data_IF_718153309861
#
_entry.id   IF_718153309861
#
_cell.length_a   1.000
_cell.length_b   1.000
_cell.length_c   1.000
_cell.angle_alpha   90.00
_cell.angle_beta   90.00
_cell.angle_gamma   90.00
#
_symmetry.space_group_name_H-M   'P 1'
#
loop_
_entity.id
_entity.type
_entity.pdbx_description
1 polymer ?
#
# COMPACT_ATOMS: atom_id res chain seq x y z
N UNK A 1 -7.01 -17.22 5.87
CA UNK A 1 -6.14 -15.81 6.20
C UNK A 1 -5.16 -16.24 7.54
N UNK A 2 -4.44 -15.92 7.49
CA UNK A 2 -3.24 -15.63 9.04
C UNK A 2 -3.54 -13.94 9.16
N UNK A 3 -4.74 -13.91 9.73
CA UNK A 3 -5.30 -12.69 10.18
C UNK A 3 -3.93 -11.61 11.07
N UNK A 4 -3.12 -12.34 12.45
CA UNK A 4 -1.74 -11.70 12.83
C UNK A 4 -0.84 -11.70 12.07
N UNK A 5 -0.70 -12.18 10.89
CA UNK A 5 0.50 -11.50 10.08
C UNK A 5 -0.52 -10.25 8.85
N UNK A 6 -1.65 -10.87 9.02
CA UNK A 6 -2.36 -9.60 7.83
C UNK A 6 -2.79 -8.18 8.39
N UNK A 7 -2.84 -7.96 9.94
CA UNK A 7 -2.59 -7.12 10.76
C UNK A 7 -1.43 -6.01 10.92
N UNK A 8 -0.64 -7.04 11.27
CA UNK A 8 1.05 -6.76 11.53
C UNK A 8 1.20 -5.63 10.10
N UNK A 9 1.13 -6.60 9.32
CA UNK A 9 1.59 -6.01 7.71
C UNK A 9 0.31 -4.78 7.39
N UNK A 10 -0.91 -5.06 8.13
CA UNK A 10 -1.69 -3.57 7.91
C UNK A 10 -1.48 -2.50 8.42
N UNK A 11 -0.78 -2.41 9.52
CA UNK A 11 -0.35 -1.83 10.27
C UNK A 11 1.37 -1.26 9.39
N UNK A 12 1.92 -2.21 9.39
CA UNK A 12 3.56 -1.95 8.67
C UNK A 12 3.08 -0.82 7.33
N UNK A 13 1.43 -1.25 6.83
CA UNK A 13 1.35 -0.15 5.25
C UNK A 13 1.27 1.15 6.29
N UNK A 14 0.31 1.28 6.75
CA UNK A 14 -0.16 2.86 7.57
C UNK A 14 1.68 3.28 8.27
N UNK A 15 2.26 2.88 8.93
CA UNK A 15 3.25 3.60 9.42
C UNK A 15 4.23 3.96 7.92
N UNK A 16 4.72 2.87 6.88
CA UNK A 16 5.26 3.08 6.22
C UNK A 16 4.79 4.11 4.81
N UNK A 17 3.01 4.37 4.91
CA UNK A 17 2.57 5.43 4.51
C UNK A 17 3.48 6.64 5.12
N UNK A 18 2.59 6.86 6.29
CA UNK A 18 2.97 7.78 6.88
C UNK A 18 4.12 8.56 6.91
N UNK A 19 5.25 7.36 7.01
CA UNK A 19 6.71 8.11 7.20
C UNK A 19 6.95 8.42 5.47
N UNK A 20 6.40 7.73 4.26
CA UNK A 20 6.76 8.34 3.02
C UNK A 20 6.19 9.64 2.95
N UNK A 21 4.88 9.78 3.17
CA UNK A 21 3.93 10.96 3.09
C UNK A 21 4.80 12.36 3.57
N UNK A 22 5.49 12.01 5.11
CA UNK A 22 5.96 13.37 6.03
C UNK A 22 7.52 13.27 5.34
N UNK A 23 8.22 12.68 4.93
CA UNK A 23 9.35 12.76 3.85
C UNK A 23 9.30 13.70 2.77
N UNK A 24 8.00 13.24 2.22
CA UNK A 24 7.67 14.00 0.60
C UNK A 24 7.28 15.33 1.10
N UNK A 25 6.59 15.69 2.18
CA UNK A 25 6.44 16.85 2.72
C UNK A 25 7.42 17.58 3.10
N UNK A 26 8.13 17.43 4.12
CA UNK A 26 9.45 18.34 4.53
C UNK A 26 10.13 18.55 3.03
N UNK A 27 10.38 17.22 2.28
CA UNK A 27 11.30 17.42 0.80
C UNK A 27 10.53 18.73 0.14
N UNK A 28 8.64 18.55 -0.22
CA UNK A 28 8.35 19.66 -1.07
C UNK A 28 8.46 21.31 -0.33
N UNK A 29 8.13 21.14 1.09
CA UNK A 29 7.87 22.47 1.77
C UNK A 29 9.35 23.38 1.90
N UNK A 30 10.65 22.45 1.88
CA UNK A 30 11.83 23.17 2.80
C UNK A 30 12.62 23.42 1.02
N UNK A 31 12.71 22.51 -0.25
CA UNK A 31 13.47 22.09 -1.06
C UNK A 31 12.63 22.24 -3.09
N UNK A 32 11.41 21.98 -2.41
CA UNK A 32 10.66 22.12 -3.89
C UNK A 32 9.92 23.48 -3.83
N UNK A 33 10.63 24.56 -5.29
CA UNK A 33 9.86 25.38 -5.62
C UNK A 33 8.71 25.00 -6.85
N UNK A 34 8.76 23.66 -7.17
CA UNK A 34 7.41 22.79 -8.16
C UNK A 34 6.53 22.57 -7.93
N UNK A 35 5.51 23.18 -8.61
CA UNK A 35 4.13 22.17 -7.88
C UNK A 35 3.80 21.81 -8.64
N UNK A 36 4.81 20.42 -9.30
CA UNK A 36 4.43 19.47 -9.56
C UNK A 36 4.63 18.59 -9.08
N UNK A 37 5.29 18.38 -7.21
CA UNK A 37 5.12 18.09 -6.02
C UNK A 37 3.95 17.49 -5.85
N UNK A 38 2.82 17.75 -6.47
CA UNK A 38 1.12 17.08 -6.12
C UNK A 38 1.43 15.97 -6.47
N UNK A 39 1.85 15.66 -7.54
CA UNK A 39 1.69 14.38 -8.44
C UNK A 39 2.35 13.48 -7.69
N UNK A 40 3.26 13.58 -7.33
CA UNK A 40 4.36 12.57 -6.30
C UNK A 40 3.42 12.18 -4.99
N UNK A 41 2.81 12.90 -4.23
CA UNK A 41 2.00 12.31 -3.33
C UNK A 41 0.81 11.20 -3.70
N UNK A 42 0.49 11.20 -5.26
CA UNK A 42 -0.53 10.43 -5.65
C UNK A 42 0.22 8.83 -5.90
N UNK A 43 1.89 8.89 -5.52
CA UNK A 43 2.68 7.52 -5.67
C UNK A 43 2.70 7.10 -4.41
N UNK A 44 2.58 7.87 -3.89
CA UNK A 44 3.10 7.11 -2.03
C UNK A 44 2.47 5.72 -1.50
N UNK A 45 0.62 6.06 -2.00
CA UNK A 45 -0.05 4.70 -1.60
C UNK A 45 0.01 3.63 -2.17
N UNK A 46 0.06 3.29 -3.44
CA UNK A 46 0.67 2.50 -4.84
C UNK A 46 1.97 1.68 -4.13
N UNK A 47 2.82 2.95 -3.90
CA UNK A 47 4.40 2.27 -3.84
C UNK A 47 4.54 1.64 -2.14
N UNK A 48 3.69 1.94 -1.58
CA UNK A 48 3.74 1.67 -0.06
C UNK A 48 2.82 0.33 -0.09
N UNK A 49 1.42 0.04 -0.74
CA UNK A 49 1.07 -1.29 -0.53
C UNK A 49 1.61 -2.09 -1.61
N UNK A 50 2.29 -2.00 -2.23
CA UNK A 50 3.20 -2.94 -3.51
C UNK A 50 4.36 -3.02 -2.44
N UNK A 51 4.88 -2.38 -1.65
CA UNK A 51 6.25 -2.69 -0.84
C UNK A 51 5.66 -3.44 0.41
N UNK A 52 4.83 -3.53 0.94
CA UNK A 52 4.09 -4.32 2.07
C UNK A 52 3.98 -5.67 1.54
N UNK A 53 3.14 -5.51 0.19
CA UNK A 53 2.52 -6.99 -0.17
C UNK A 53 3.87 -7.91 -0.69
N UNK A 54 4.27 -7.05 -1.34
CA UNK A 54 6.04 -7.95 -1.04
C UNK A 54 6.00 -8.67 0.07
N UNK A 55 6.44 -7.89 1.19
CA UNK A 55 6.86 -8.60 2.87
C UNK A 55 5.42 -9.65 3.43
N UNK A 56 4.29 -8.78 3.09
CA UNK A 56 3.20 -9.71 3.43
C UNK A 56 3.51 -11.27 3.02
N UNK A 57 3.52 -11.13 1.43
CA UNK A 57 3.31 -12.07 1.09
C UNK A 57 4.26 -13.18 0.82
N UNK A 58 5.60 -12.88 1.22
CA UNK A 58 6.98 -13.37 1.54
C UNK A 58 6.91 -14.29 2.72
N UNK A 59 6.13 -13.55 3.93
CA UNK A 59 5.95 -14.62 5.33
C UNK A 59 4.38 -15.21 5.15
N UNK A 60 4.55 -15.62 4.09
CA UNK A 60 3.20 -16.45 4.11
C UNK A 60 3.25 -17.64 3.13
N UNK A 61 4.09 -17.69 2.08
CA UNK A 61 4.73 -18.31 1.23
C UNK A 61 4.31 -18.79 -0.10
N UNK A 62 2.67 -18.35 -0.24
CA UNK A 62 1.45 -19.15 -0.74
C UNK A 62 0.46 -17.92 -1.55
N UNK A 63 0.07 -18.34 -2.62
CA UNK A 63 -1.09 -17.74 -3.28
C UNK A 63 -0.74 -16.01 -3.01
N UNK A 64 0.06 -15.75 -3.84
CA UNK A 64 0.69 -14.04 -3.84
C UNK A 64 -0.51 -12.93 -4.49
N UNK A 65 -1.58 -14.06 -5.63
CA UNK A 65 -2.34 -13.03 -5.95
C UNK A 65 -3.51 -12.86 -4.86
N UNK A 66 -3.96 -13.81 -4.08
CA UNK A 66 -4.87 -13.60 -2.56
C UNK A 66 -4.06 -12.50 -2.05
N UNK A 67 -2.91 -13.09 -1.36
CA UNK A 67 -2.53 -12.09 -0.15
C UNK A 67 -2.61 -10.50 -0.90
N UNK A 68 -2.17 -10.51 -1.89
CA UNK A 68 -2.17 -9.23 -2.38
C UNK A 68 -3.57 -8.32 -2.62
N UNK A 69 -5.10 -9.42 -2.85
CA UNK A 69 -6.21 -8.46 -2.55
C UNK A 69 -6.36 -8.44 -0.96
N UNK A 70 -5.81 -9.21 -0.23
CA UNK A 70 -6.18 -9.13 1.11
C UNK A 70 -6.16 -8.02 1.35
N UNK A 71 -4.28 -7.47 1.52
CA UNK A 71 -4.18 -6.25 1.78
C UNK A 71 -4.90 -5.51 1.50
N UNK A 72 -5.36 -4.94 0.24
CA UNK A 72 -5.63 -3.83 -0.54
C UNK A 72 -7.90 -4.37 -0.05
N UNK A 73 -8.14 -5.15 0.84
CA UNK A 73 -9.50 -4.80 1.05
C UNK A 73 -9.56 -4.11 2.22
N UNK A 74 -7.85 -4.85 3.21
CA UNK A 74 -7.85 -4.26 4.75
C UNK A 74 -7.92 -2.51 4.36
N UNK A 75 -6.84 -2.04 3.73
CA UNK A 75 -6.71 -0.67 2.74
C UNK A 75 -7.80 0.09 2.51
N UNK A 76 -8.91 -0.95 1.44
CA UNK A 76 -10.16 -0.02 0.99
C UNK A 76 -11.20 -0.12 2.34
N UNK A 77 -11.18 -0.99 3.23
CA UNK A 77 -12.05 -0.88 4.38
C UNK A 77 -11.80 0.29 5.07
N UNK A 78 -10.72 0.20 5.75
CA UNK A 78 -9.69 1.67 6.29
C UNK A 78 -10.42 3.12 5.06
N UNK A 79 -10.35 3.05 3.92
CA UNK A 79 -10.75 4.23 3.63
C UNK A 79 -12.37 4.15 3.59
N UNK A 80 -12.71 3.64 3.34
CA UNK A 80 -14.44 3.50 3.68
C UNK A 80 -14.77 4.18 4.78
N UNK A 81 -14.01 3.37 6.50
CA UNK A 81 -14.01 4.08 7.78
C UNK A 81 -13.87 4.91 7.77
N UNK A 82 -12.86 5.77 7.22
CA UNK A 82 -12.36 7.10 7.46
C UNK A 82 -13.20 7.91 6.60
N UNK A 83 -13.95 7.34 5.59
CA UNK A 83 -15.23 8.86 4.62
C UNK A 83 -16.31 8.92 5.99
N UNK A 84 -16.49 7.48 6.23
CA UNK A 84 -17.91 7.44 7.32
C UNK A 84 -17.32 8.06 8.36
N UNK A 85 -16.15 8.12 9.12
CA UNK A 85 -16.34 8.59 10.39
C UNK A 85 -16.15 10.07 10.31
N UNK A 86 -15.38 10.57 9.40
CA UNK A 86 -14.51 12.14 9.42
C UNK A 86 -15.73 12.57 8.37
N UNK A 87 -16.63 12.43 7.72
CA UNK A 87 -17.22 12.61 6.99
C UNK A 87 -16.60 13.13 5.64
N UNK A 88 -15.50 12.60 5.15
CA UNK A 88 -14.21 13.13 4.37
C UNK A 88 -15.19 13.28 2.74
N UNK A 89 -14.83 14.59 2.62
CA UNK A 89 -15.39 15.15 1.42
C UNK A 89 -14.98 14.35 0.31
N UNK A 90 -13.97 13.51 -0.14
CA UNK A 90 -12.84 13.19 -1.04
C UNK A 90 -13.50 11.71 -1.94
N UNK A 91 -13.82 12.28 -3.25
CA UNK A 91 -14.99 11.33 -3.82
C UNK A 91 -13.73 9.97 -4.01
N UNK A 92 -14.58 8.88 -3.81
CA UNK A 92 -13.58 7.42 -3.99
C UNK A 92 -13.03 7.51 -6.00
N UNK A 93 -12.12 8.01 -6.38
CA UNK A 93 -11.70 7.74 -7.81
C UNK A 93 -11.25 6.21 -7.49
N UNK A 94 -12.20 5.93 -8.86
CA UNK A 94 -12.18 4.42 -9.46
C UNK A 94 -10.83 3.96 -9.85
N UNK A 95 -10.29 4.34 -10.94
CA UNK A 95 -9.36 4.77 -11.04
C UNK A 95 -7.97 4.73 -10.92
N UNK A 96 -8.18 5.27 -9.39
CA UNK A 96 -6.80 5.19 -8.35
C UNK A 96 -7.03 4.29 -7.57
N UNK A 97 -8.23 3.82 -6.94
CA UNK A 97 -7.98 2.69 -6.14
C UNK A 97 -7.79 1.14 -6.96
N UNK A 98 -8.42 1.17 -8.25
CA UNK A 98 -7.76 0.05 -9.34
C UNK A 98 -6.13 -0.36 -9.38
N UNK A 99 -5.13 1.14 -9.37
CA UNK A 99 -4.22 0.98 -9.60
C UNK A 99 -3.43 0.85 -8.31
N UNK A 100 -3.85 1.16 -7.37
CA UNK A 100 -3.69 0.69 -6.05
C UNK A 100 -3.99 -0.85 -5.25
N UNK A 101 -4.96 -1.49 -6.18
CA UNK A 101 -5.34 -3.15 -6.16
C UNK A 101 -4.14 -3.67 -7.09
N UNK A 102 -3.93 -2.80 -8.33
CA UNK A 102 -2.87 -4.09 -9.49
C UNK A 102 -1.56 -3.50 -8.41
N UNK A 103 -1.55 -2.96 -7.98
CA UNK A 103 -0.13 -3.06 -7.14
C UNK A 103 0.07 -3.98 -6.11
N UNK A 104 -0.88 -3.60 -5.47
CA UNK A 104 -0.82 -4.52 -4.41
C UNK A 104 -1.14 -6.43 -4.44
N UNK A 105 -1.46 -6.62 -6.06
CA UNK A 105 -1.52 -7.91 -6.65
C UNK A 105 0.01 -8.49 -6.95
N UNK A 106 0.35 -7.24 -7.31
CA UNK A 106 2.11 -7.49 -8.40
C UNK A 106 2.91 -7.58 -6.89
N UNK A 107 2.74 -6.78 -5.79
CA UNK A 107 3.60 -6.85 -4.81
C UNK A 107 3.17 -8.37 -4.09
N UNK A 108 2.18 -9.02 -4.30
CA UNK A 108 1.99 -9.96 -3.76
C UNK A 108 2.41 -11.24 -4.41
N UNK A 109 2.45 -11.20 -5.52
CA UNK A 109 2.92 -12.46 -7.11
C UNK A 109 4.43 -12.73 -6.80
N UNK A 110 4.94 -11.03 -6.44
CA UNK A 110 6.38 -10.93 -6.22
C UNK A 110 6.87 -11.61 -4.86
N UNK A 111 6.36 -11.54 -4.20
CA UNK A 111 6.93 -11.55 -3.01
C UNK A 111 6.65 -12.96 -2.40
N UNK A 112 5.71 -13.80 -3.16
CA UNK A 112 5.82 -15.52 -2.85
C UNK A 112 7.16 -16.41 -3.65
N UNK A 113 7.18 -15.47 -4.71
CA UNK A 113 8.65 -15.75 -6.08
C UNK A 113 9.71 -15.64 -5.62
N UNK A 114 10.54 -14.50 -4.65
CA UNK A 114 11.67 -13.93 -3.74
C UNK A 114 11.97 -15.02 -3.01
N UNK A 115 11.63 -15.87 -2.52
CA UNK A 115 12.02 -16.93 -1.54
C UNK A 115 12.22 -18.13 -1.99
N UNK A 116 10.77 -18.85 -3.20
CA UNK A 116 11.46 -19.69 -3.96
C UNK A 116 12.48 -19.66 -4.07
N UNK A 117 13.54 -18.69 -4.82
CA UNK A 117 14.86 -18.34 -5.31
C UNK A 117 15.98 -18.98 -4.34
N UNK A 118 15.67 -19.10 -3.30
CA UNK A 118 16.73 -19.11 -2.16
C UNK A 118 16.94 -21.04 -1.66
N UNK A 119 15.75 -21.49 -2.31
CA UNK A 119 16.11 -22.76 -1.99
C UNK A 119 15.99 -24.03 -3.50
N UNK A 120 17.35 -23.44 -4.20
CA UNK A 120 18.21 -24.18 -5.55
C UNK A 120 19.67 -24.41 -4.96
#
# INVERSE_FOLDING_TARGET
MRLGKLLKYSVFLFIFSLVAFFILTVYIYYFSTNPAGEIAYSFVVPISIFLTSILYSRSINEKGLLRGIELWIIYFAVILLMKVLFKYPAEIKVLYNSIVLISSILGGIIGVNIKSKKTV
#
